data_IF_159104155642
#
_entry.id   IF_159104155642
#
_cell.length_a   1.000
_cell.length_b   1.000
_cell.length_c   1.000
_cell.angle_alpha   90.00
_cell.angle_beta   90.00
_cell.angle_gamma   90.00
#
_symmetry.space_group_name_H-M   'P 1'
#
loop_
_entity.id
_entity.type
_entity.pdbx_description
1 polymer ?
#
# COMPACT_ATOMS: atom_id res chain seq x y z
N UNK A 1 -18.69 -13.97 41.66
CA UNK A 1 -19.43 -15.31 40.14
C UNK A 1 -19.53 -13.65 39.30
N UNK A 2 -18.01 -13.75 39.06
CA UNK A 2 -17.72 -12.60 37.72
C UNK A 2 -18.10 -13.01 36.39
N UNK A 3 -19.27 -12.25 36.32
CA UNK A 3 -19.86 -12.93 34.61
C UNK A 3 -19.07 -11.87 33.76
N UNK A 4 -18.08 -12.98 33.01
CA UNK A 4 -17.46 -12.18 31.58
C UNK A 4 -18.78 -11.74 31.12
N UNK A 5 -18.48 -10.57 30.54
CA UNK A 5 -19.05 -10.33 29.53
C UNK A 5 -19.43 -10.62 28.25
N UNK A 6 -20.11 -10.80 27.67
CA UNK A 6 -20.39 -12.12 26.22
C UNK A 6 -19.29 -10.87 25.01
N UNK A 7 -18.37 -11.82 25.11
CA UNK A 7 -17.43 -10.95 23.39
C UNK A 7 -18.45 -10.24 22.30
N UNK A 8 -17.99 -9.27 22.12
CA UNK A 8 -18.92 -8.40 21.20
C UNK A 8 -18.19 -9.42 19.95
N UNK A 9 -19.43 -10.03 18.45
CA UNK A 9 -18.93 -10.76 17.77
C UNK A 9 -17.90 -9.94 16.79
N UNK A 10 -17.75 -8.00 16.96
CA UNK A 10 -16.41 -7.73 16.64
C UNK A 10 -15.45 -7.94 16.99
N UNK A 11 -15.38 -8.48 18.03
CA UNK A 11 -13.95 -9.07 18.86
C UNK A 11 -13.42 -10.29 17.98
N UNK A 12 -14.52 -11.22 17.86
CA UNK A 12 -14.29 -12.72 17.50
C UNK A 12 -13.86 -12.33 15.89
N UNK A 13 -14.26 -11.27 15.16
CA UNK A 13 -13.32 -11.11 14.11
C UNK A 13 -11.85 -10.38 13.69
N UNK A 14 -11.68 -9.21 15.15
CA UNK A 14 -10.43 -8.97 15.08
C UNK A 14 -9.40 -9.83 15.51
N UNK A 15 -9.66 -11.10 16.40
CA UNK A 15 -9.33 -12.22 17.15
C UNK A 15 -9.18 -13.02 15.77
N UNK A 16 -9.78 -13.18 14.87
CA UNK A 16 -10.12 -13.99 13.83
C UNK A 16 -8.61 -13.69 13.17
N UNK A 17 -8.58 -12.29 12.51
CA UNK A 17 -7.61 -11.54 11.62
C UNK A 17 -6.24 -11.31 12.51
N UNK A 18 -6.12 -12.30 13.40
CA UNK A 18 -4.19 -12.78 13.73
C UNK A 18 -3.85 -13.66 12.91
N UNK A 19 -4.69 -14.29 12.62
CA UNK A 19 -4.24 -15.47 11.44
C UNK A 19 -4.20 -16.13 10.08
N UNK A 20 -5.47 -15.56 10.19
CA UNK A 20 -6.73 -16.06 8.68
C UNK A 20 -7.04 -15.00 8.03
N UNK A 21 -7.55 -14.86 6.76
CA UNK A 21 -8.15 -14.36 6.39
C UNK A 21 -9.35 -15.22 5.30
N UNK A 22 -10.06 -14.15 4.68
CA UNK A 22 -11.37 -14.56 4.15
C UNK A 22 -12.48 -15.26 4.88
N UNK A 23 -12.42 -15.15 6.48
CA UNK A 23 -13.51 -15.76 7.46
C UNK A 23 -14.23 -14.50 7.34
N UNK A 24 -15.74 -14.98 7.26
CA UNK A 24 -17.51 -14.49 7.99
C UNK A 24 -17.48 -14.86 9.10
N UNK A 25 -17.49 -13.64 10.03
CA UNK A 25 -17.65 -13.66 11.15
C UNK A 25 -18.87 -12.90 11.84
N UNK A 26 -20.01 -12.83 11.48
CA UNK A 26 -21.07 -12.27 11.71
C UNK A 26 -21.16 -11.51 10.86
N UNK A 27 -21.09 -10.02 10.47
CA UNK A 27 -21.54 -8.94 9.73
C UNK A 27 -20.34 -8.72 9.39
N UNK A 28 -18.92 -8.99 9.95
CA UNK A 28 -17.72 -9.20 9.22
C UNK A 28 -16.96 -9.91 8.55
N UNK A 29 -15.93 -9.36 7.35
CA UNK A 29 -15.49 -10.22 6.73
C UNK A 29 -14.10 -9.99 6.98
N UNK A 30 -13.23 -11.18 7.43
CA UNK A 30 -11.53 -10.95 7.95
C UNK A 30 -10.93 -10.73 6.58
N UNK A 31 -10.42 -9.52 5.51
CA UNK A 31 -9.70 -9.14 4.71
C UNK A 31 -8.37 -9.29 4.55
N UNK A 32 -7.69 -9.03 5.58
CA UNK A 32 -5.68 -9.35 6.08
C UNK A 32 -5.92 -9.21 7.48
N UNK A 33 -5.26 -10.49 7.14
CA UNK A 33 -4.05 -11.25 8.57
C UNK A 33 -3.36 -10.19 9.19
N UNK A 34 -2.50 -10.66 10.49
CA UNK A 34 -2.13 -9.70 11.20
C UNK A 34 -0.30 -9.30 10.47
N UNK A 35 -0.26 -10.45 10.06
CA UNK A 35 1.14 -10.50 8.88
C UNK A 35 0.97 -9.39 8.11
N UNK A 36 -0.16 -9.87 7.33
CA UNK A 36 -0.29 -8.82 6.19
C UNK A 36 -0.18 -7.29 6.55
N UNK A 37 -1.08 -7.03 7.63
CA UNK A 37 -0.90 -5.70 8.14
C UNK A 37 0.12 -5.08 8.72
N UNK A 38 1.00 -5.88 9.49
CA UNK A 38 2.10 -5.43 9.98
C UNK A 38 3.12 -5.42 8.59
N UNK A 39 3.37 -5.55 7.75
CA UNK A 39 4.79 -5.67 6.68
C UNK A 39 3.77 -4.24 5.99
N UNK A 40 2.38 -3.97 5.94
CA UNK A 40 2.14 -2.99 4.76
C UNK A 40 2.80 -1.30 5.94
N UNK A 41 2.20 -1.69 7.54
CA UNK A 41 2.34 -0.48 8.09
C UNK A 41 4.40 -0.55 8.02
N UNK A 42 5.16 -1.61 8.15
CA UNK A 42 6.48 -1.38 8.14
C UNK A 42 6.74 -0.78 6.62
N UNK A 43 6.35 -1.21 5.61
CA UNK A 43 6.55 -0.27 4.36
C UNK A 43 6.23 0.96 4.38
N UNK A 44 5.11 1.36 4.76
CA UNK A 44 4.68 2.62 5.11
C UNK A 44 5.49 3.62 5.87
N UNK A 45 5.84 3.10 7.20
CA UNK A 45 6.64 3.50 8.16
C UNK A 45 7.67 4.25 7.90
N UNK A 46 9.25 2.70 6.97
CA UNK A 46 10.16 3.07 6.57
C UNK A 46 10.35 3.81 5.34
N UNK A 47 9.01 4.34 4.70
CA UNK A 47 8.82 4.91 3.20
C UNK A 47 8.78 6.40 3.44
N UNK A 48 7.81 6.72 4.87
CA UNK A 48 8.03 7.97 5.15
C UNK A 48 8.84 8.45 5.90
N UNK A 49 9.51 7.94 6.63
CA UNK A 49 10.99 8.27 7.68
C UNK A 49 11.48 8.41 5.90
N UNK A 50 11.90 7.29 5.22
CA UNK A 50 13.04 7.70 3.58
C UNK A 50 12.57 9.54 3.27
N UNK A 51 11.43 9.81 3.31
CA UNK A 51 10.55 10.37 2.42
C UNK A 51 10.81 11.66 2.88
N UNK A 52 10.86 12.03 4.52
CA UNK A 52 10.78 13.47 5.20
C UNK A 52 12.37 13.65 5.49
N UNK A 53 12.80 12.20 5.54
CA UNK A 53 14.72 12.28 5.29
C UNK A 53 15.46 12.92 4.17
N UNK A 54 14.55 12.40 3.04
CA UNK A 54 14.78 12.56 1.61
C UNK A 54 14.51 14.28 1.05
N UNK A 55 13.19 14.46 1.80
CA UNK A 55 13.20 15.78 1.09
C UNK A 55 13.86 17.32 1.06
N UNK A 56 14.47 17.13 2.76
CA UNK A 56 15.41 18.16 2.87
C UNK A 56 17.08 17.82 2.24
N UNK A 57 17.49 16.95 1.93
CA UNK A 57 18.67 16.42 1.25
C UNK A 57 18.43 16.69 -0.77
N UNK A 58 16.85 16.28 -0.79
CA UNK A 58 16.57 16.78 -2.25
C UNK A 58 16.49 18.21 -2.23
N UNK A 59 15.94 19.27 -1.70
CA UNK A 59 16.33 20.98 -2.55
C UNK A 59 15.91 21.59 -0.95
N UNK A 60 16.89 22.95 -0.96
CA UNK A 60 16.89 23.87 0.43
C UNK A 60 14.81 24.15 0.78
N UNK A 61 14.09 24.04 0.27
CA UNK A 61 12.83 24.56 0.51
C UNK A 61 12.47 23.38 1.03
N UNK A 62 12.90 22.74 1.51
CA UNK A 62 12.26 21.80 2.58
C UNK A 62 13.63 21.77 3.42
N UNK A 63 14.68 22.64 3.48
CA UNK A 63 15.58 22.27 4.09
C UNK A 63 15.07 22.41 6.08
N UNK A 64 13.56 23.23 6.23
CA UNK A 64 13.45 23.12 7.68
C UNK A 64 13.15 22.12 8.02
N UNK A 65 12.80 20.76 7.53
CA UNK A 65 12.77 19.72 7.48
C UNK A 65 13.59 18.92 8.66
N UNK A 66 14.91 19.41 8.05
CA UNK A 66 16.04 18.23 8.88
C UNK A 66 16.16 18.92 11.03
N UNK A 67 15.70 19.65 10.57
CA UNK A 67 15.81 20.09 12.18
C UNK A 67 14.45 19.47 12.78
N UNK A 68 13.85 18.40 12.59
CA UNK A 68 13.33 17.42 13.07
C UNK A 68 13.93 16.24 13.16
N UNK A 69 14.98 15.56 12.44
CA UNK A 69 15.87 15.29 12.68
C UNK A 69 17.47 15.15 13.38
N UNK A 70 17.21 16.36 13.85
CA UNK A 70 18.96 16.72 14.23
C UNK A 70 19.68 17.38 12.86
N UNK A 71 19.34 17.96 12.09
CA UNK A 71 19.99 18.70 11.00
C UNK A 71 20.09 17.49 9.83
N UNK A 72 20.59 18.40 9.03
CA UNK A 72 20.77 17.50 7.25
C UNK A 72 21.90 16.84 7.26
N UNK A 73 23.01 16.59 8.41
CA UNK A 73 24.27 15.47 8.59
C UNK A 73 23.12 14.28 8.80
N UNK A 74 22.34 14.67 9.89
CA UNK A 74 21.69 13.19 10.00
C UNK A 74 20.77 12.83 9.24
N UNK A 75 20.04 13.80 8.53
CA UNK A 75 19.31 12.98 7.47
C UNK A 75 19.95 12.25 6.61
N UNK A 76 21.19 12.61 5.97
CA UNK A 76 21.85 11.63 4.87
C UNK A 76 22.40 10.72 5.50
N UNK A 77 22.57 10.58 6.86
CA UNK A 77 22.98 9.27 7.44
C UNK A 77 21.58 8.36 7.54
N UNK A 78 20.18 9.04 7.82
CA UNK A 78 19.06 7.69 8.12
C UNK A 78 18.70 7.64 6.79
N UNK A 79 18.36 8.63 6.07
CA UNK A 79 17.64 8.64 4.83
C UNK A 79 18.14 6.84 3.87
N UNK A 80 19.57 6.26 3.84
CA UNK A 80 19.73 5.73 3.23
C UNK A 80 19.60 4.26 3.77
N UNK A 81 19.74 4.33 5.30
CA UNK A 81 19.32 3.19 5.98
C UNK A 81 17.85 2.69 5.84
N UNK A 82 17.13 3.67 5.93
CA UNK A 82 15.31 3.82 5.92
C UNK A 82 15.24 3.41 4.49
N UNK A 83 16.05 3.88 3.67
CA UNK A 83 15.50 3.72 2.08
C UNK A 83 16.10 2.06 1.73
N UNK A 84 16.81 1.61 2.44
CA UNK A 84 17.49 -0.59 2.12
C UNK A 84 16.07 -1.15 3.32
N UNK A 85 15.97 -0.10 4.57
CA UNK A 85 14.61 -1.15 5.38
C UNK A 85 13.42 -0.90 4.31
N UNK A 86 13.62 0.29 3.45
CA UNK A 86 11.76 -0.18 2.86
C UNK A 86 12.29 -0.97 1.62
N UNK A 87 13.23 -1.41 1.15
CA UNK A 87 12.75 -2.04 0.13
C UNK A 87 12.98 -3.19 0.82
N UNK A 88 13.64 -4.02 1.79
CA UNK A 88 13.88 -5.37 2.25
C UNK A 88 12.19 -5.50 3.00
N UNK A 89 11.33 -4.01 3.18
CA UNK A 89 10.02 -4.95 3.86
C UNK A 89 8.97 -4.77 2.23
N UNK A 90 9.16 -3.92 1.36
CA UNK A 90 9.02 -4.06 -0.11
C UNK A 90 8.81 -5.63 -0.47
N UNK A 91 10.15 -5.67 -0.05
CA UNK A 91 10.59 -7.09 -1.01
C UNK A 91 9.38 -8.23 -0.03
N UNK A 92 9.79 -8.01 1.01
CA UNK A 92 8.44 -9.34 1.41
C UNK A 92 7.55 -8.80 1.77
N UNK A 93 6.63 -7.52 1.26
CA UNK A 93 5.19 -7.55 1.34
C UNK A 93 5.62 -8.19 -0.10
N UNK A 94 5.90 -7.50 -1.19
CA UNK A 94 5.75 -8.47 -2.90
C UNK A 94 5.79 -10.28 -2.55
N UNK A 95 6.62 -10.55 -2.04
CA UNK A 95 6.59 -12.17 -1.85
C UNK A 95 5.65 -13.17 -1.42
N UNK A 96 4.93 -11.98 -0.27
CA UNK A 96 3.74 -12.12 0.69
C UNK A 96 2.40 -12.09 -0.10
N UNK A 97 1.89 -11.60 -1.72
CA UNK A 97 1.38 -10.65 -2.10
C UNK A 97 1.20 -11.30 -3.47
N UNK A 98 1.96 -11.65 -4.41
CA UNK A 98 2.86 -11.27 -5.45
C UNK A 98 1.32 -12.55 -6.07
N UNK A 99 1.18 -13.61 -5.50
CA UNK A 99 0.08 -14.55 -5.77
C UNK A 99 -1.67 -14.05 -6.47
N UNK A 100 -1.40 -13.14 -4.95
CA UNK A 100 -2.79 -11.90 -5.43
C UNK A 100 -3.29 -11.17 -6.45
N UNK A 101 -1.62 -10.34 -6.49
CA UNK A 101 -1.55 -9.08 -7.64
C UNK A 101 -1.29 -9.66 -9.19
N UNK A 102 -1.63 -10.74 -9.41
CA UNK A 102 -1.73 -11.01 -11.20
C UNK A 102 -2.64 -10.36 -11.52
N UNK A 103 -2.62 -9.64 -12.59
CA UNK A 103 -3.37 -9.62 -13.88
C UNK A 103 -4.39 -10.36 -14.49
N UNK A 104 -5.62 -10.35 -14.20
CA UNK A 104 -6.67 -11.15 -14.77
C UNK A 104 -6.87 -10.41 -16.18
N UNK A 105 -7.25 -11.25 -17.20
CA UNK A 105 -7.75 -10.89 -18.90
C UNK A 105 -8.36 -9.56 -18.64
N UNK A 106 -9.58 -9.49 -18.18
CA UNK A 106 -10.37 -8.39 -17.39
C UNK A 106 -10.32 -7.36 -16.74
N UNK A 107 -8.79 -7.21 -16.31
CA UNK A 107 -8.29 -6.39 -15.79
C UNK A 107 -7.12 -5.72 -16.69
N UNK A 108 -6.75 -6.05 -17.49
CA UNK A 108 -6.13 -5.28 -18.37
C UNK A 108 -6.53 -3.93 -19.22
N UNK A 109 -7.67 -3.80 -19.02
CA UNK A 109 -7.84 -2.48 -19.50
C UNK A 109 -7.99 -1.19 -18.52
N UNK A 110 -7.36 -1.95 -17.32
CA UNK A 110 -6.81 -0.79 -16.31
C UNK A 110 -5.50 -0.45 -16.40
N UNK A 111 -4.93 -0.66 -17.90
CA UNK A 111 -3.67 -0.34 -18.41
C UNK A 111 -4.23 1.25 -18.95
N UNK A 112 -5.64 1.32 -18.83
CA UNK A 112 -5.65 2.58 -19.98
C UNK A 112 -7.07 3.66 -19.61
N UNK A 113 -8.12 3.65 -20.62
CA UNK A 113 -9.75 4.58 -19.79
C UNK A 113 -9.63 3.97 -18.38
N UNK A 114 -9.63 2.67 -18.09
CA UNK A 114 -10.97 2.14 -16.75
C UNK A 114 -9.91 2.98 -15.71
N UNK A 115 -9.07 2.87 -15.15
CA UNK A 115 -8.11 3.93 -14.04
C UNK A 115 -8.74 5.19 -14.63
N UNK A 116 -9.17 5.76 -15.48
CA UNK A 116 -9.37 7.56 -14.84
C UNK A 116 -11.08 7.31 -14.80
N UNK A 117 -11.93 6.09 -15.33
CA UNK A 117 -13.70 6.02 -15.21
C UNK A 117 -13.48 5.76 -13.48
N UNK A 118 -12.61 5.30 -13.10
CA UNK A 118 -12.47 4.29 -11.89
C UNK A 118 -12.32 5.69 -10.84
N UNK A 119 -11.64 6.91 -11.53
CA UNK A 119 -11.45 7.90 -10.32
C UNK A 119 -13.11 8.82 -10.54
N UNK A 120 -13.57 8.22 -11.31
CA UNK A 120 -15.10 8.92 -11.66
C UNK A 120 -15.79 7.98 -11.51
N UNK A 121 -15.85 7.19 -10.46
CA UNK A 121 -16.73 6.39 -10.85
C UNK A 121 -18.10 5.36 -11.55
N UNK A 122 -17.15 5.43 -12.36
CA UNK A 122 -17.94 5.37 -13.88
C UNK A 122 -17.79 3.56 -14.28
N UNK A 123 -17.20 3.11 -13.25
CA UNK A 123 -16.51 1.63 -13.80
C UNK A 123 -18.09 0.74 -13.64
N UNK A 124 -17.85 -0.60 -14.28
CA UNK A 124 -18.63 -2.23 -13.94
C UNK A 124 -17.61 -2.35 -12.37
N UNK A 125 -17.74 -2.22 -11.77
CA UNK A 125 -17.70 -3.32 -10.29
C UNK A 125 -17.94 -4.51 -10.05
N UNK A 126 -19.22 -5.08 -10.71
CA UNK A 126 -19.18 -6.58 -10.81
C UNK A 126 -18.88 -7.55 -10.54
N UNK A 127 -17.31 -7.93 -10.87
CA UNK A 127 -16.86 -8.77 -11.20
C UNK A 127 -15.39 -8.41 -10.28
N UNK A 128 -15.73 -7.77 -9.62
CA UNK A 128 -14.05 -7.36 -8.77
C UNK A 128 -13.47 -8.40 -7.63
N UNK A 129 -12.55 -8.85 -7.65
CA UNK A 129 -12.49 -10.03 -6.42
C UNK A 129 -11.35 -9.26 -5.50
N UNK A 130 -10.65 -9.86 -4.51
CA UNK A 130 -10.34 -9.10 -3.71
C UNK A 130 -9.56 -8.03 -3.71
N UNK A 131 -8.91 -7.52 -4.59
CA UNK A 131 -8.42 -6.54 -4.84
C UNK A 131 -8.41 -6.43 -6.73
N UNK A 132 -8.84 -5.19 -6.83
CA UNK A 132 -8.95 -4.46 -8.21
C UNK A 132 -7.99 -4.04 -9.09
N UNK A 133 -7.99 -3.94 -10.41
CA UNK A 133 -7.03 -3.71 -11.03
C UNK A 133 -6.02 -2.70 -10.82
N UNK A 134 -6.46 -1.61 -10.49
CA UNK A 134 -6.16 -0.46 -9.66
C UNK A 134 -5.21 -0.99 -8.53
N UNK A 135 -5.15 -1.26 -7.71
CA UNK A 135 -4.64 -2.11 -6.60
C UNK A 135 -3.86 -2.72 -6.80
N UNK A 136 -3.81 -3.50 -7.87
CA UNK A 136 -2.82 -4.47 -8.48
C UNK A 136 -2.10 -3.96 -9.05
N UNK A 137 -2.17 -2.75 -10.35
CA UNK A 137 -1.47 -1.68 -10.82
C UNK A 137 -0.42 -0.93 -9.86
N UNK A 138 -1.22 -0.59 -8.62
CA UNK A 138 -0.46 0.18 -7.75
C UNK A 138 0.81 -0.76 -6.98
N UNK A 139 0.46 -1.94 -6.75
CA UNK A 139 1.42 -2.69 -6.01
C UNK A 139 2.70 -3.12 -7.20
N UNK A 140 2.36 -3.55 -8.46
CA UNK A 140 3.80 -3.47 -8.98
C UNK A 140 4.04 -2.32 -9.23
N UNK A 141 3.43 -0.90 -9.69
CA UNK A 141 4.21 0.31 -9.38
C UNK A 141 5.56 0.73 -8.42
N UNK A 142 4.38 0.32 -7.03
CA UNK A 142 5.48 0.21 -5.97
C UNK A 142 6.61 -0.74 -5.99
N UNK A 143 6.27 -1.86 -6.03
CA UNK A 143 7.33 -3.13 -6.59
C UNK A 143 8.34 -2.49 -7.61
N UNK A 144 8.21 -2.33 -8.50
CA UNK A 144 9.67 -1.87 -9.88
C UNK A 144 10.12 -0.60 -8.90
N UNK A 145 9.28 0.41 -8.68
CA UNK A 145 9.87 1.93 -7.85
C UNK A 145 10.73 1.85 -6.86
N UNK A 146 10.10 0.64 -5.95
CA UNK A 146 11.37 0.39 -4.58
C UNK A 146 12.56 0.00 -5.09
N UNK A 147 12.33 -1.17 -6.40
CA UNK A 147 13.92 -1.92 -7.25
C UNK A 147 14.86 -0.40 -7.54
N UNK A 148 13.74 0.21 -8.46
CA UNK A 148 14.54 1.73 -9.10
C UNK A 148 15.35 2.83 -7.99
N UNK A 149 14.40 3.05 -6.64
CA UNK A 149 14.73 3.80 -5.92
C UNK A 149 16.20 2.82 -4.81
N UNK A 150 16.18 2.14 -4.79
CA UNK A 150 17.49 0.92 -4.09
C UNK A 150 18.50 1.05 -5.00
N UNK A 151 18.05 0.50 -6.18
CA UNK A 151 19.40 0.92 -7.18
C UNK A 151 20.15 2.19 -7.29
N UNK A 152 19.10 3.09 -7.50
CA UNK A 152 19.91 4.50 -7.58
C UNK A 152 20.58 4.93 -6.77
N UNK A 153 19.59 4.85 -5.41
CA UNK A 153 20.02 5.40 -4.28
C UNK A 153 21.55 4.67 -3.51
N UNK A 154 22.01 3.39 -4.09
CA UNK A 154 23.11 2.34 -4.26
C UNK A 154 24.14 3.25 -4.85
N UNK A 155 23.64 3.76 -5.91
CA UNK A 155 24.93 4.21 -7.17
C UNK A 155 25.56 5.85 -6.29
N UNK A 156 24.33 6.34 -5.53
CA UNK A 156 24.63 8.02 -5.23
C UNK A 156 25.18 7.46 -3.60
N UNK A 157 24.88 6.64 -3.33
CA UNK A 157 25.79 6.37 -1.95
C UNK A 157 26.89 5.84 -1.81
N UNK A 158 27.92 5.18 -3.12
CA UNK A 158 28.98 5.06 -2.95
C UNK A 158 29.35 6.17 -4.68
N UNK A 159 29.40 7.33 -4.80
CA UNK A 159 29.40 8.16 -5.53
C UNK A 159 31.16 8.05 -6.23
N UNK A 160 32.36 7.53 -5.76
CA UNK A 160 33.68 7.49 -6.19
C UNK A 160 33.42 5.91 -6.97
N UNK A 161 32.61 4.95 -6.85
CA UNK A 161 32.93 3.61 -7.75
C UNK A 161 32.48 3.70 -8.87
N UNK A 162 31.41 4.90 -8.95
CA UNK A 162 30.95 5.24 -10.88
C UNK A 162 31.74 6.45 -11.68
N UNK A 163 31.21 6.15 -12.69
CA UNK A 163 31.71 7.17 -13.80
C UNK A 163 30.23 8.42 -13.54
N UNK A 164 30.94 9.77 -13.70
CA UNK A 164 29.77 10.84 -13.34
C UNK A 164 28.52 10.48 -14.45
N UNK A 165 28.62 10.00 -15.41
CA UNK A 165 27.27 9.91 -16.32
C UNK A 165 26.49 9.20 -15.65
N UNK A 166 27.03 8.07 -15.05
CA UNK A 166 25.94 6.79 -14.31
C UNK A 166 25.20 7.49 -13.20
N UNK A 167 26.41 8.39 -12.19
CA UNK A 167 25.41 9.27 -10.99
C UNK A 167 24.42 10.37 -11.70
N UNK A 168 24.62 10.61 -12.51
CA UNK A 168 23.55 11.73 -13.37
C UNK A 168 21.99 11.19 -13.66
N UNK A 169 22.84 10.06 -13.97
CA UNK A 169 21.51 9.11 -14.40
C UNK A 169 20.70 8.44 -13.12
N UNK A 170 21.55 8.21 -12.05
CA UNK A 170 20.99 7.48 -11.04
C UNK A 170 19.98 8.50 -10.32
N UNK A 171 20.62 10.21 -10.42
CA UNK A 171 19.83 11.36 -9.69
C UNK A 171 18.88 11.14 -10.60
N UNK A 172 18.82 11.22 -11.75
CA UNK A 172 17.36 11.54 -12.57
C UNK A 172 16.17 10.23 -12.19
N UNK A 173 16.74 9.10 -12.21
CA UNK A 173 15.96 8.01 -11.63
C UNK A 173 15.19 7.80 -10.57
N UNK A 174 16.41 8.36 -9.10
CA UNK A 174 15.94 8.36 -7.89
C UNK A 174 14.95 9.88 -7.95
N UNK A 175 14.97 10.53 -8.66
CA UNK A 175 14.07 11.85 -8.19
C UNK A 175 12.68 11.22 -8.54
N UNK A 176 12.97 11.26 -10.05
CA UNK A 176 11.25 10.88 -10.89
C UNK A 176 10.64 9.77 -10.05
N UNK A 177 11.25 8.58 -9.53
CA UNK A 177 10.67 7.85 -8.90
C UNK A 177 10.01 8.05 -7.82
N UNK A 178 10.82 8.89 -7.08
CA UNK A 178 10.76 9.62 -5.55
C UNK A 178 9.19 10.45 -6.49
N UNK A 179 9.51 11.44 -6.88
CA UNK A 179 7.91 12.47 -7.53
C UNK A 179 6.57 11.31 -7.24
N UNK A 180 6.75 10.59 -8.57
CA UNK A 180 5.85 9.47 -8.80
C UNK A 180 5.13 8.86 -7.47
N UNK A 181 6.58 8.10 -6.35
CA UNK A 181 5.86 7.91 -5.12
C UNK A 181 5.45 8.76 -4.17
N UNK A 182 5.55 10.09 -4.15
CA UNK A 182 4.68 10.90 -3.18
C UNK A 182 3.62 11.34 -3.32
N UNK A 183 3.35 11.30 -4.76
CA UNK A 183 2.12 11.49 -6.04
C UNK A 183 1.48 10.73 -5.46
N UNK A 184 1.88 9.26 -5.74
CA UNK A 184 1.04 8.46 -5.63
C UNK A 184 0.45 7.93 -4.16
N UNK A 185 1.29 7.96 -3.37
CA UNK A 185 1.10 8.22 -1.78
C UNK A 185 -0.18 9.15 -1.67
N UNK A 186 -0.03 10.17 -1.92
CA UNK A 186 -1.40 11.29 -1.88
C UNK A 186 -2.38 10.54 -2.24
N UNK A 187 -2.61 10.18 -3.68
CA UNK A 187 -3.93 9.38 -4.15
C UNK A 187 -4.39 7.99 -2.62
N UNK A 188 -3.06 6.97 -3.00
CA UNK A 188 -3.41 5.92 -2.10
C UNK A 188 -4.29 6.60 -0.35
N UNK A 189 -3.24 7.23 -0.04
CA UNK A 189 -4.43 7.81 1.52
C UNK A 189 -5.84 8.13 1.30
N UNK A 190 -5.75 9.16 0.30
CA UNK A 190 -6.93 9.83 -0.49
C UNK A 190 -8.28 8.24 -0.77
N UNK A 191 -7.90 7.27 -1.81
CA UNK A 191 -8.86 6.08 -1.69
C UNK A 191 -8.93 5.25 -0.87
N UNK A 192 -8.12 5.28 0.17
CA UNK A 192 -7.72 4.33 1.09
C UNK A 192 -8.63 4.66 2.31
N UNK A 193 -8.89 6.07 2.45
CA UNK A 193 -9.64 6.69 3.50
C UNK A 193 -11.04 7.27 3.42
N UNK A 194 -11.15 8.60 2.24
CA UNK A 194 -11.96 9.37 2.42
C UNK A 194 -12.87 8.98 1.04
N UNK A 195 -12.14 8.27 0.01
CA UNK A 195 -13.22 8.48 -0.98
C UNK A 195 -13.83 6.83 -0.94
N UNK A 196 -13.12 6.29 -0.73
CA UNK A 196 -14.28 4.55 -0.29
C UNK A 196 -14.28 4.48 1.11
N UNK A 197 -15.17 5.12 2.15
CA UNK A 197 -15.14 5.12 3.41
C UNK A 197 -15.31 3.25 4.03
N UNK A 198 -14.80 3.15 5.00
CA UNK A 198 -14.59 1.25 5.80
C UNK A 198 -13.26 0.87 4.41
N UNK A 199 -12.57 1.08 4.19
CA UNK A 199 -11.15 0.00 3.41
C UNK A 199 -10.47 0.46 4.33
N UNK A 200 -9.40 1.76 5.01
CA UNK A 200 -8.59 2.33 6.08
C UNK A 200 -8.70 0.79 7.27
N UNK A 201 -10.08 0.65 7.50
CA UNK A 201 -10.37 -0.30 8.35
C UNK A 201 -9.82 -1.70 8.08
N UNK A 202 -9.23 -2.18 7.50
CA UNK A 202 -8.96 -3.54 6.29
C UNK A 202 -7.82 -3.70 6.98
N UNK A 203 -6.53 -2.50 7.25
CA UNK A 203 -5.46 -1.96 7.62
C UNK A 203 -5.48 -1.85 8.90
N UNK A 204 -6.16 -1.45 9.44
CA UNK A 204 -6.17 -1.23 10.93
C UNK A 204 -6.65 -2.39 11.94
N UNK A 205 -7.77 -2.85 11.70
CA UNK A 205 -8.42 -3.88 12.24
C UNK A 205 -8.44 -5.49 11.47
N UNK A 206 -8.28 -5.43 10.35
CA UNK A 206 -7.75 -6.20 9.43
C UNK A 206 -9.38 -7.01 9.20
N UNK A 207 -10.20 -6.36 9.23
CA UNK A 207 -11.70 -6.77 8.55
C UNK A 207 -12.45 -5.04 8.32
N UNK A 208 -13.66 -6.04 7.11
CA UNK A 208 -14.27 -5.43 6.27
C UNK A 208 -15.82 -5.32 6.78
N UNK A 209 -16.64 -4.99 6.96
CA UNK A 209 -18.38 -5.08 6.53
C UNK A 209 -18.77 -6.08 5.36
N UNK A 210 -19.77 -7.08 5.70
CA UNK A 210 -20.40 -7.88 4.55
C UNK A 210 -20.68 -6.54 3.46
N UNK A 211 -20.88 -5.49 4.07
CA UNK A 211 -21.93 -4.09 3.18
C UNK A 211 -20.59 -3.55 2.05
N UNK A 212 -19.83 -3.15 2.83
CA UNK A 212 -18.60 -2.63 2.03
C UNK A 212 -18.35 -4.07 0.85
N UNK A 213 -18.14 -5.10 1.89
CA UNK A 213 -17.18 -6.13 0.53
C UNK A 213 -18.43 -6.73 -0.23
N UNK A 214 -19.64 -6.77 -0.36
CA UNK A 214 -20.75 -6.91 -1.76
C UNK A 214 -20.63 -5.57 -2.38
N UNK A 215 -20.56 -3.99 -2.12
CA UNK A 215 -20.14 -3.23 -2.90
C UNK A 215 -19.19 -2.75 -3.70
N UNK A 216 -18.03 -2.98 -3.20
CA UNK A 216 -16.64 -2.88 -3.73
C UNK A 216 -15.86 -4.10 -4.10
N UNK A 217 -15.91 -5.15 -3.86
CA UNK A 217 -15.55 -6.71 -4.27
C UNK A 217 -16.32 -8.11 -3.92
N UNK A 218 -17.59 -7.49 -5.23
CA UNK A 218 -18.86 -8.39 -5.47
C UNK A 218 -17.84 -9.56 -5.81
N UNK A 219 -17.09 -10.35 -6.28
CA UNK A 219 -16.65 -11.47 -6.55
C UNK A 219 -16.05 -12.37 -5.38
N UNK A 220 -15.02 -11.58 -4.29
CA UNK A 220 -14.69 -12.07 -3.58
C UNK A 220 -15.92 -11.99 -2.29
N UNK A 221 -17.10 -11.31 -2.21
CA UNK A 221 -18.25 -11.40 -1.18
C UNK A 221 -18.59 -12.78 -1.51
N UNK A 222 -18.83 -12.99 -2.90
CA UNK A 222 -19.58 -14.26 -3.11
C UNK A 222 -18.66 -15.46 -2.97
N UNK A 223 -17.54 -15.71 -3.28
CA UNK A 223 -16.34 -16.98 -2.80
C UNK A 223 -16.52 -17.01 -1.40
N UNK A 224 -16.35 -15.55 -0.53
CA UNK A 224 -16.22 -16.28 0.92
C UNK A 224 -17.19 -16.39 1.44
N UNK A 225 -18.76 -15.67 1.20
CA UNK A 225 -20.19 -15.90 2.35
C UNK A 225 -20.94 -17.12 1.34
N UNK A 226 -20.48 -17.11 -0.34
CA UNK A 226 -21.55 -18.34 -0.77
C UNK A 226 -23.01 -17.47 -1.24
N UNK A 227 -22.87 -16.30 -0.98
CA UNK A 227 -24.25 -15.40 -1.11
C UNK A 227 -23.99 -14.43 -2.54
N UNK A 228 -25.10 -14.19 -3.05
CA UNK A 228 -24.88 -13.13 -4.68
C UNK A 228 -24.91 -11.95 -4.52
N UNK A 229 -24.40 -10.93 -4.69
CA UNK A 229 -24.55 -9.89 -4.14
C UNK A 229 -25.92 -9.41 -4.59
N UNK A 230 -26.87 -8.74 -3.85
CA UNK A 230 -27.63 -8.19 -4.46
C UNK A 230 -28.24 -7.18 -5.43
N UNK A 231 -28.05 -7.12 -6.82
CA UNK A 231 -27.80 -6.23 -7.77
C UNK A 231 -28.87 -5.31 -7.44
N UNK A 232 -27.78 -3.78 -7.78
CA UNK A 232 -28.65 -2.50 -7.59
C UNK A 232 -30.08 -2.53 -8.30
N UNK A 233 -31.09 -2.06 -7.78
CA UNK A 233 -32.45 -2.13 -8.92
C UNK A 233 -31.89 -0.80 -9.06
#
# INVERSE_FOLDING_TARGET
>A
MSTVAPHRPLDAAVIAARDREDLVIGNEIVRHNRASRLIHWTVAVTFLISLLTGMPIWTPVFGWMAHLFGGLSVCRVIHPWTGVAFFIAAAVMFVQWVSDMRLEPDEKDWLGPKALQYMRYQTDDSNVGKYNGGQKLYFWAVSLGAVGLLLSGLLMWFPRAFPRVVLELAFLIHDITFILFAVSLVFHIYLGTAAEPGTFRSMVRGTVTRAWARLHHPRWYREVTGEEPRRKA
#
